data_IF_121833652340
#
_entry.id   IF_121833652340
#
_cell.length_a   1.000
_cell.length_b   1.000
_cell.length_c   1.000
_cell.angle_alpha   90.00
_cell.angle_beta   90.00
_cell.angle_gamma   90.00
#
_symmetry.space_group_name_H-M   'P 1'
#
loop_
_entity.id
_entity.type
_entity.pdbx_description
1 polymer ?
#
# COMPACT_ATOMS: atom_id res chain seq x y z
N UNK A 1 13.66 5.10 -3.66
CA UNK A 1 13.37 3.73 -2.80
C UNK A 1 13.25 4.72 -1.07
N UNK A 2 12.41 4.22 -0.20
CA UNK A 2 12.18 4.58 1.27
C UNK A 2 11.89 6.29 1.10
N UNK A 3 10.36 6.41 0.57
CA UNK A 3 10.43 7.53 0.40
C UNK A 3 10.22 8.46 1.42
N UNK A 4 9.74 7.26 2.94
CA UNK A 4 9.38 8.27 3.92
C UNK A 4 10.93 8.48 5.26
N UNK A 5 11.84 8.32 4.28
CA UNK A 5 13.39 8.15 5.02
C UNK A 5 14.30 9.46 4.30
N UNK A 6 13.24 10.49 3.39
CA UNK A 6 13.31 11.49 3.19
C UNK A 6 14.19 12.51 3.79
N UNK A 7 15.10 13.25 3.40
CA UNK A 7 15.73 14.37 4.52
C UNK A 7 16.40 15.55 3.51
N UNK A 8 15.87 16.45 3.30
CA UNK A 8 15.66 17.70 2.80
C UNK A 8 16.95 18.67 3.52
N UNK A 9 17.73 19.43 2.98
CA UNK A 9 18.38 20.64 4.06
C UNK A 9 17.67 21.74 3.38
N UNK A 10 17.40 22.48 4.19
CA UNK A 10 16.64 23.96 4.68
C UNK A 10 17.60 24.88 4.47
N UNK A 11 17.40 26.16 3.97
CA UNK A 11 18.11 27.90 4.03
C UNK A 11 18.74 27.71 5.24
N UNK A 12 18.22 27.13 6.23
CA UNK A 12 18.68 28.20 7.78
C UNK A 12 19.17 26.13 8.95
N UNK A 13 19.71 25.58 7.63
CA UNK A 13 20.44 24.63 8.08
C UNK A 13 19.89 23.55 8.78
N UNK A 14 18.33 23.30 8.73
CA UNK A 14 17.61 22.87 9.22
C UNK A 14 17.36 21.31 8.27
N UNK A 15 16.56 20.68 8.59
CA UNK A 15 16.57 19.31 7.98
C UNK A 15 15.04 18.90 8.16
N UNK A 16 14.63 18.70 6.85
CA UNK A 16 12.93 18.72 6.10
C UNK A 16 12.78 17.03 6.07
N UNK A 17 11.91 16.54 7.47
CA UNK A 17 11.90 15.34 7.11
C UNK A 17 10.76 15.10 6.07
N UNK A 18 10.38 13.79 6.09
CA UNK A 18 8.78 13.91 4.87
C UNK A 18 8.00 13.90 5.31
N UNK A 19 7.28 14.00 6.67
CA UNK A 19 6.47 14.63 7.02
C UNK A 19 6.02 16.28 6.64
N UNK A 20 7.08 16.70 6.98
CA UNK A 20 7.70 18.28 6.41
C UNK A 20 7.27 18.75 4.96
N UNK A 21 7.65 17.04 4.44
CA UNK A 21 7.44 17.49 3.08
C UNK A 21 6.06 17.45 2.43
N UNK A 22 5.42 16.44 3.09
CA UNK A 22 3.98 16.25 2.57
C UNK A 22 3.23 17.49 2.96
N UNK A 23 3.32 18.40 3.97
CA UNK A 23 2.97 19.63 4.28
C UNK A 23 3.00 20.44 3.57
N UNK A 24 4.40 21.08 3.19
CA UNK A 24 4.46 21.50 2.52
C UNK A 24 4.00 21.57 0.95
N UNK A 25 3.39 20.18 0.46
CA UNK A 25 3.16 20.05 -1.02
C UNK A 25 1.67 20.42 -0.52
N UNK A 26 1.38 20.17 0.92
CA UNK A 26 -0.06 20.24 0.95
C UNK A 26 -0.48 22.36 0.77
N UNK A 27 0.36 22.61 0.92
CA UNK A 27 0.05 23.95 0.90
C UNK A 27 -0.24 24.84 0.02
N UNK A 28 0.40 24.14 -1.26
CA UNK A 28 0.25 24.40 -2.43
C UNK A 28 -0.77 24.31 -3.12
N UNK A 29 -1.46 26.03 -3.56
CA UNK A 29 -2.71 26.12 -4.47
C UNK A 29 -2.73 25.17 -5.25
N UNK A 30 -4.05 24.54 -5.50
CA UNK A 30 -4.59 23.36 -6.59
C UNK A 30 -3.84 21.62 -6.06
N UNK A 31 -2.82 21.64 -5.13
CA UNK A 31 -3.14 20.35 -4.69
C UNK A 31 -4.40 19.60 -4.00
N UNK A 32 -4.98 18.80 -4.68
CA UNK A 32 -6.33 18.39 -3.80
C UNK A 32 -5.92 16.85 -3.63
N UNK A 33 -4.89 16.47 -3.82
CA UNK A 33 -4.59 14.94 -3.70
C UNK A 33 -3.28 14.31 -3.36
N UNK A 34 -2.56 13.66 -2.55
CA UNK A 34 -1.44 13.84 -2.12
C UNK A 34 -1.38 11.90 -2.25
N UNK A 35 -0.23 10.98 -2.79
CA UNK A 35 0.19 9.82 -2.46
C UNK A 35 1.35 9.97 -2.48
N UNK A 36 1.88 8.63 -1.53
CA UNK A 36 2.99 8.25 -2.10
C UNK A 36 3.10 6.76 -1.32
N UNK A 37 4.35 5.92 -2.35
CA UNK A 37 4.37 4.96 -2.24
C UNK A 37 6.20 4.84 -1.84
N UNK A 38 6.02 3.32 -1.78
CA UNK A 38 7.61 2.94 -1.64
C UNK A 38 8.34 3.35 -0.26
N UNK A 39 7.52 2.97 0.74
CA UNK A 39 7.63 3.31 2.41
C UNK A 39 8.57 2.71 2.55
N UNK A 40 8.85 2.72 4.30
CA UNK A 40 9.68 1.20 4.97
C UNK A 40 8.82 1.61 6.45
N UNK A 41 8.60 0.44 6.73
CA UNK A 41 8.42 0.94 8.28
C UNK A 41 9.02 1.34 9.41
N UNK A 42 10.13 0.97 9.63
CA UNK A 42 11.45 1.83 10.29
C UNK A 42 11.54 3.06 10.24
N UNK A 43 11.13 3.52 9.28
CA UNK A 43 10.70 5.16 8.83
C UNK A 43 9.77 5.38 9.15
N UNK A 44 8.60 4.99 9.67
CA UNK A 44 7.30 5.71 9.87
C UNK A 44 6.79 5.95 11.22
N UNK A 45 7.78 7.43 11.39
CA UNK A 45 7.37 8.42 12.81
C UNK A 45 6.47 8.65 13.00
N UNK A 46 6.19 9.26 14.51
CA UNK A 46 4.79 9.55 14.70
C UNK A 46 4.71 11.05 14.18
N UNK A 47 5.62 11.57 14.14
CA UNK A 47 5.42 12.83 13.14
C UNK A 47 4.53 12.59 11.91
N UNK A 48 5.12 11.89 11.20
CA UNK A 48 4.50 11.09 9.52
C UNK A 48 2.78 10.54 10.19
N UNK A 49 2.59 9.60 11.29
CA UNK A 49 1.16 9.51 11.40
C UNK A 49 0.23 10.44 11.65
N UNK A 50 1.00 11.67 11.97
CA UNK A 50 0.21 12.87 12.93
C UNK A 50 0.09 14.20 11.36
N UNK A 51 0.77 13.36 10.45
CA UNK A 51 0.19 14.12 9.05
C UNK A 51 -0.83 13.56 8.59
N UNK A 52 -1.35 12.63 8.80
CA UNK A 52 -2.58 11.59 8.48
C UNK A 52 -3.65 12.71 9.35
N UNK A 53 -3.52 13.34 10.30
CA UNK A 53 -4.72 13.81 11.12
C UNK A 53 -4.87 15.18 10.09
N UNK A 54 -3.43 15.53 9.95
CA UNK A 54 -3.46 17.62 9.68
C UNK A 54 -3.97 17.39 8.33
N UNK A 55 -3.57 16.63 7.33
CA UNK A 55 -3.49 17.15 5.84
C UNK A 55 -4.47 16.47 5.19
N UNK A 56 -5.81 16.53 5.01
CA UNK A 56 -7.09 15.86 4.42
C UNK A 56 -6.77 15.44 2.90
N UNK A 57 -6.01 16.12 2.34
CA UNK A 57 -5.46 15.49 0.69
C UNK A 57 -4.66 14.78 0.79
N UNK A 58 -3.87 14.08 1.71
CA UNK A 58 -2.86 12.76 2.00
C UNK A 58 -4.34 11.69 1.93
N UNK A 59 -3.84 10.49 0.86
CA UNK A 59 -5.21 10.05 0.60
C UNK A 59 -5.14 8.50 1.84
N UNK A 60 -6.30 8.40 2.29
CA UNK A 60 -6.59 7.16 3.15
C UNK A 60 -6.40 5.81 2.45
N UNK A 61 -5.17 5.59 2.24
CA UNK A 61 -4.45 4.47 1.16
C UNK A 61 -3.10 4.09 1.38
N UNK A 62 -2.50 3.76 2.07
CA UNK A 62 -0.84 3.23 2.69
C UNK A 62 -0.99 2.27 2.12
N UNK A 63 0.42 2.57 1.06
CA UNK A 63 1.53 0.90 0.74
C UNK A 63 2.43 0.70 1.50
N UNK A 64 2.94 0.02 2.16
CA UNK A 64 3.71 -0.33 3.37
C UNK A 64 4.11 -1.61 3.45
N UNK A 65 5.12 -2.04 2.53
CA UNK A 65 5.52 -3.44 2.55
C UNK A 65 5.84 -4.60 4.03
N UNK A 66 5.16 -5.08 4.52
CA UNK A 66 5.90 -5.87 5.51
C UNK A 66 6.60 -6.93 4.90
N UNK A 67 6.90 -7.25 3.99
CA UNK A 67 7.29 -8.50 3.49
C UNK A 67 7.89 -9.82 4.10
N UNK A 68 7.47 -10.20 5.62
CA UNK A 68 7.14 -11.51 5.80
C UNK A 68 6.25 -11.04 6.82
N UNK A 69 5.40 -12.11 7.90
CA UNK A 69 4.85 -12.09 9.14
C UNK A 69 5.49 -12.65 10.42
N UNK A 70 6.77 -13.15 10.13
CA UNK A 70 7.74 -13.88 11.18
C UNK A 70 8.99 -12.90 11.53
N UNK A 71 8.85 -12.51 12.48
CA UNK A 71 10.00 -11.75 12.94
C UNK A 71 11.18 -12.33 12.69
N UNK A 72 11.49 -14.02 12.82
CA UNK A 72 12.38 -14.58 12.83
C UNK A 72 13.08 -14.00 11.31
N UNK A 73 12.07 -14.09 9.85
CA UNK A 73 12.29 -13.88 9.28
C UNK A 73 12.62 -12.94 8.35
N UNK A 74 11.96 -11.50 8.83
CA UNK A 74 12.13 -10.08 9.14
C UNK A 74 13.80 -9.99 9.44
N UNK A 75 14.52 -10.17 10.33
CA UNK A 75 15.42 -10.31 11.07
C UNK A 75 16.46 -11.15 9.85
N UNK A 76 16.26 -12.20 9.71
CA UNK A 76 16.89 -12.74 8.54
C UNK A 76 17.08 -12.14 7.05
N UNK A 77 15.92 -11.33 7.05
CA UNK A 77 16.28 -10.34 5.54
C UNK A 77 16.59 -8.74 6.11
N UNK A 78 16.91 -8.61 7.45
CA UNK A 78 17.53 -7.61 7.84
C UNK A 78 16.90 -6.64 7.67
N UNK A 79 15.30 -6.60 8.41
CA UNK A 79 14.84 -5.36 8.01
C UNK A 79 14.67 -4.38 9.32
N UNK A 80 14.89 -5.03 10.34
CA UNK A 80 15.00 -4.02 11.56
C UNK A 80 13.54 -3.43 12.20
N UNK A 81 12.82 -4.08 11.71
CA UNK A 81 11.48 -3.94 12.41
C UNK A 81 10.82 -5.17 12.59
N UNK A 82 10.02 -5.28 13.97
CA UNK A 82 9.25 -6.47 14.15
C UNK A 82 7.85 -6.68 13.72
N UNK A 83 7.07 -7.59 13.48
CA UNK A 83 5.35 -7.88 13.61
C UNK A 83 5.11 -6.23 14.38
N UNK A 84 4.98 -6.13 15.46
CA UNK A 84 4.57 -5.50 16.59
C UNK A 84 4.35 -4.36 16.42
N UNK A 85 5.88 -3.80 16.07
CA UNK A 85 5.56 -2.36 15.45
C UNK A 85 4.93 -1.93 14.28
N UNK A 86 5.47 -2.77 12.73
CA UNK A 86 4.47 -2.70 12.15
C UNK A 86 2.79 -2.87 12.40
N UNK A 87 2.38 -3.32 13.06
CA UNK A 87 0.84 -3.82 13.55
C UNK A 87 0.86 -2.12 14.38
N UNK A 88 1.77 -2.12 15.00
CA UNK A 88 1.52 -0.73 15.85
C UNK A 88 1.02 0.51 15.14
N UNK A 89 2.27 0.98 14.66
CA UNK A 89 1.88 1.96 12.67
C UNK A 89 0.17 1.91 12.38
N UNK A 90 -0.03 0.29 12.18
CA UNK A 90 -1.20 0.94 11.30
C UNK A 90 -2.18 0.54 12.47
N UNK A 91 -2.47 0.90 13.71
CA UNK A 91 -3.62 0.56 14.25
C UNK A 91 -3.38 2.13 14.82
N UNK A 92 -2.19 2.84 15.22
CA UNK A 92 -2.48 4.51 15.29
C UNK A 92 -2.97 5.02 13.79
N UNK A 93 -2.79 4.73 12.92
CA UNK A 93 -3.03 5.46 11.71
C UNK A 93 -4.46 4.99 11.59
N UNK A 94 -5.04 3.66 11.74
CA UNK A 94 -6.65 3.52 11.81
C UNK A 94 -7.37 4.39 13.11
N UNK A 95 -6.76 4.28 13.85
CA UNK A 95 -7.27 5.62 14.72
C UNK A 95 -7.44 6.62 14.68
N UNK A 96 -6.52 7.57 13.68
CA UNK A 96 -6.82 8.83 12.80
C UNK A 96 -8.07 8.53 11.68
N UNK A 97 -7.74 7.68 10.89
CA UNK A 97 -8.38 6.90 10.01
C UNK A 97 -8.70 6.00 9.42
N UNK A 98 -10.20 5.41 10.78
CA UNK A 98 -10.90 4.36 10.45
C UNK A 98 -10.75 3.37 9.22
N UNK A 99 -11.05 4.27 7.70
CA UNK A 99 -11.11 4.29 6.87
C UNK A 99 -10.23 3.34 5.90
N UNK A 100 -8.67 3.81 6.72
CA UNK A 100 -7.41 3.42 5.96
C UNK A 100 -6.70 2.20 5.24
N UNK A 101 -7.01 1.77 4.27
CA UNK A 101 -6.52 1.07 3.40
C UNK A 101 -5.41 0.46 3.26
N UNK A 102 -4.97 -0.54 3.23
CA UNK A 102 -3.37 -0.56 3.27
C UNK A 102 -2.93 -1.64 2.35
N UNK A 103 -1.78 -1.71 1.62
CA UNK A 103 -1.45 -2.47 0.57
C UNK A 103 0.29 -2.90 1.08
N UNK A 104 0.33 -3.83 0.31
CA UNK A 104 1.85 -4.24 0.99
C UNK A 104 2.57 -5.36 -0.26
N UNK A 105 3.93 -5.72 0.12
CA UNK A 105 4.57 -6.64 -0.77
C UNK A 105 4.74 -8.03 0.19
N UNK A 106 4.76 -9.31 0.19
CA UNK A 106 5.43 -10.07 0.45
C UNK A 106 5.96 -11.28 0.00
N UNK A 107 7.17 -12.08 0.64
CA UNK A 107 8.00 -13.02 0.06
C UNK A 107 7.85 -14.42 0.63
N UNK A 108 7.82 -14.96 0.03
CA UNK A 108 7.38 -16.53 0.24
C UNK A 108 8.34 -17.27 -0.23
N UNK A 109 8.61 -18.41 0.82
CA UNK A 109 10.21 -19.16 0.61
C UNK A 109 11.35 -18.80 0.67
N UNK A 110 11.61 -17.88 1.76
CA UNK A 110 12.70 -17.34 2.06
C UNK A 110 13.69 -18.31 2.79
N UNK A 111 15.20 -18.31 2.56
CA UNK A 111 15.62 -19.84 3.03
C UNK A 111 15.27 -19.25 4.66
N UNK A 112 15.27 -21.45 4.78
CA UNK A 112 15.19 -21.75 6.20
C UNK A 112 13.53 -21.14 6.77
N UNK A 113 12.62 -20.05 5.86
CA UNK A 113 11.40 -20.40 6.54
C UNK A 113 10.30 -21.60 6.50
N UNK A 114 10.00 -22.00 8.12
CA UNK A 114 8.95 -23.08 8.25
C UNK A 114 7.90 -23.11 8.28
N UNK A 115 7.07 -24.08 8.26
CA UNK A 115 5.34 -23.58 8.06
C UNK A 115 4.82 -22.72 9.38
N UNK A 116 5.72 -22.90 10.62
CA UNK A 116 5.06 -21.67 11.73
C UNK A 116 5.57 -20.01 11.05
N UNK A 117 6.62 -19.79 10.49
CA UNK A 117 6.63 -18.87 9.28
C UNK A 117 5.62 -18.73 8.55
N UNK A 118 5.31 -19.47 7.93
CA UNK A 118 4.19 -19.04 6.62
C UNK A 118 2.87 -18.72 7.26
N UNK A 119 2.76 -19.39 8.58
CA UNK A 119 1.50 -19.68 9.12
C UNK A 119 1.56 -18.04 10.25
N UNK A 120 2.26 -17.69 10.88
CA UNK A 120 2.58 -16.03 11.34
C UNK A 120 2.32 -15.28 9.97
N UNK A 121 2.67 -15.46 8.98
CA UNK A 121 2.40 -14.62 7.94
C UNK A 121 0.77 -14.33 7.81
N UNK A 122 0.23 -15.74 7.47
CA UNK A 122 -0.90 -15.59 7.47
C UNK A 122 -2.08 -15.02 8.01
N UNK A 123 -1.24 -15.31 9.48
CA UNK A 123 -1.97 -14.48 10.82
C UNK A 123 -1.97 -13.09 10.66
N UNK A 124 -0.87 -12.55 9.92
CA UNK A 124 -0.62 -11.05 9.74
C UNK A 124 -1.57 -10.62 8.56
N UNK A 125 -2.06 -11.53 8.07
CA UNK A 125 -2.85 -11.10 6.66
C UNK A 125 -4.10 -10.82 7.23
N UNK A 126 -4.39 -11.75 8.05
CA UNK A 126 -6.25 -11.94 8.58
C UNK A 126 -5.91 -10.68 9.78
N UNK A 127 -5.72 -10.60 10.25
CA UNK A 127 -4.98 -9.65 11.75
C UNK A 127 -5.15 -7.72 10.95
N UNK A 128 -4.61 -7.23 10.04
CA UNK A 128 -4.47 -6.35 9.03
C UNK A 128 -5.35 -6.13 8.02
N UNK A 129 -5.70 -6.98 7.11
CA UNK A 129 -7.32 -7.14 6.57
C UNK A 129 -6.94 -6.26 5.14
N UNK A 130 -5.55 -6.41 4.53
CA UNK A 130 -5.12 -5.59 3.53
C UNK A 130 -6.19 -5.59 2.04
N UNK A 131 -5.85 -4.54 1.79
CA UNK A 131 -6.53 -4.09 0.20
C UNK A 131 -5.73 -4.76 -0.85
N UNK A 132 -4.86 -4.94 -0.71
CA UNK A 132 -4.22 -5.37 -2.22
C UNK A 132 -2.53 -6.28 -1.44
N UNK A 133 -1.92 -7.05 -2.39
CA UNK A 133 -0.53 -6.86 -2.65
C UNK A 133 0.29 -7.56 -3.71
N UNK A 134 1.03 -7.37 -3.75
CA UNK A 134 2.03 -7.78 -4.45
C UNK A 134 3.28 -8.87 -3.94
N UNK A 135 3.10 -10.10 -4.10
CA UNK A 135 3.51 -11.57 -3.82
C UNK A 135 4.37 -12.46 -4.43
N UNK A 136 5.24 -12.50 -4.34
CA UNK A 136 6.58 -13.15 -4.48
C UNK A 136 7.13 -14.27 -4.55
N UNK A 137 7.62 -15.52 -5.11
CA UNK A 137 8.55 -16.09 -4.24
C UNK A 137 9.91 -15.61 -4.20
N UNK A 138 10.58 -16.30 -3.45
CA UNK A 138 11.79 -15.82 -2.97
C UNK A 138 13.01 -15.97 -4.38
N UNK A 139 13.56 -14.69 -4.70
CA UNK A 139 14.69 -14.73 -5.56
C UNK A 139 16.33 -13.95 -5.17
N UNK A 140 16.88 -14.80 -5.18
CA UNK A 140 18.48 -14.78 -4.87
C UNK A 140 18.99 -13.21 -5.81
N UNK A 141 19.24 -12.56 -5.13
CA UNK A 141 19.24 -10.75 -5.17
C UNK A 141 21.18 -11.22 -5.31
N UNK A 142 21.60 -11.22 -6.50
CA UNK A 142 23.48 -11.21 -7.00
C UNK A 142 24.30 -10.24 -4.95
N UNK A 143 25.14 -9.74 -4.51
CA UNK A 143 25.45 -9.27 -3.33
C UNK A 143 24.76 -9.28 -2.58
N UNK A 144 23.63 -9.71 -2.13
CA UNK A 144 22.93 -9.78 -0.64
C UNK A 144 23.42 -11.41 -0.12
N UNK A 145 23.34 -11.27 1.32
CA UNK A 145 23.43 -11.86 1.69
C UNK A 145 22.96 -13.30 1.75
N UNK A 146 21.41 -13.03 1.96
CA UNK A 146 20.38 -14.44 1.50
C UNK A 146 20.70 -14.92 -0.08
N UNK A 147 21.54 -14.35 -1.00
CA UNK A 147 21.70 -14.89 -2.12
C UNK A 147 22.78 -16.32 -1.59
N UNK A 148 23.98 -16.16 -0.57
CA UNK A 148 24.22 -17.07 -0.13
C UNK A 148 23.88 -18.09 0.50
N UNK A 149 22.48 -18.62 0.94
CA UNK A 149 21.98 -19.18 1.80
C UNK A 149 21.13 -19.91 1.03
N UNK A 150 20.98 -21.37 1.39
CA UNK A 150 20.75 -22.31 1.09
C UNK A 150 19.03 -22.42 0.89
N UNK A 151 18.52 -22.38 -0.38
CA UNK A 151 16.65 -22.75 -0.35
C UNK A 151 16.59 -24.20 0.34
N UNK A 152 15.93 -24.69 1.17
CA UNK A 152 16.14 -25.82 1.46
C UNK A 152 14.13 -26.52 1.48
N UNK A 153 13.63 -25.26 1.57
CA UNK A 153 12.46 -25.60 1.15
C UNK A 153 11.72 -25.93 -0.76
N UNK A 154 11.21 -27.10 -0.75
CA UNK A 154 10.92 -27.81 -2.20
C UNK A 154 9.97 -26.71 -3.02
N UNK A 155 10.10 -26.53 -3.79
CA UNK A 155 9.67 -25.41 -5.27
C UNK A 155 7.82 -25.71 -4.98
N UNK A 156 7.58 -26.90 -5.31
CA UNK A 156 5.71 -27.32 -4.88
C UNK A 156 4.91 -26.66 -3.72
N UNK A 157 6.25 -26.49 -2.78
CA UNK A 157 5.78 -26.05 -0.98
C UNK A 157 5.73 -24.74 -1.10
N UNK A 158 6.63 -23.73 -2.06
CA UNK A 158 6.85 -22.20 -2.01
C UNK A 158 5.66 -22.05 -3.05
N UNK A 159 5.70 -22.67 -3.80
CA UNK A 159 4.11 -22.28 -4.46
C UNK A 159 3.29 -22.57 -4.26
N UNK A 160 2.69 -23.29 -3.18
CA UNK A 160 1.11 -23.54 -2.31
C UNK A 160 1.30 -22.47 -1.78
N UNK A 161 2.14 -21.71 -0.87
CA UNK A 161 2.11 -21.32 0.06
C UNK A 161 1.47 -19.95 -0.69
N UNK A 162 2.53 -19.84 -1.66
CA UNK A 162 2.25 -18.66 -2.70
C UNK A 162 0.58 -18.12 -2.98
N UNK A 163 0.27 -19.38 -3.69
CA UNK A 163 -1.07 -19.45 -4.28
C UNK A 163 -2.06 -19.36 -2.80
N UNK A 164 -2.07 -19.89 -1.48
CA UNK A 164 -2.54 -19.72 -0.64
C UNK A 164 -2.64 -18.34 -0.07
N UNK A 165 -1.49 -17.50 0.33
CA UNK A 165 -1.51 -16.16 0.69
C UNK A 165 -2.50 -15.45 -0.73
N UNK A 166 -1.83 -15.50 -1.46
CA UNK A 166 -2.28 -14.60 -3.03
C UNK A 166 -3.80 -14.99 -3.01
N UNK A 167 -4.40 -16.43 -2.75
CA UNK A 167 -6.14 -16.37 -2.46
C UNK A 167 -6.21 -15.55 -1.14
N UNK A 168 -5.62 -15.30 -0.12
CA UNK A 168 -6.24 -15.30 0.82
C UNK A 168 -6.29 -13.19 0.97
N UNK A 169 -5.50 -12.89 0.15
CA UNK A 169 -5.31 -11.46 -0.24
C UNK A 169 -6.86 -11.14 -1.10
N UNK A 170 -6.81 -11.80 -2.64
CA UNK A 170 -7.88 -11.89 -3.26
C UNK A 170 -9.72 -11.38 -2.77
N UNK A 171 -9.60 -12.58 -1.65
CA UNK A 171 -10.73 -12.47 -1.02
C UNK A 171 -10.91 -11.36 -0.18
N UNK A 172 -9.82 -10.39 0.54
CA UNK A 172 -10.02 -9.52 1.02
C UNK A 172 -10.33 -8.19 0.57
N UNK A 173 -9.33 -8.15 -0.64
CA UNK A 173 -9.64 -7.21 -1.75
C UNK A 173 -10.99 -7.06 -2.12
N UNK A 174 -11.62 -8.36 -2.92
CA UNK A 174 -12.95 -8.46 -2.91
C UNK A 174 -14.16 -7.77 -2.58
N UNK A 175 -13.99 -8.43 -0.91
CA UNK A 175 -14.53 -7.57 0.21
C UNK A 175 -14.58 -6.51 0.63
N UNK A 176 -13.29 -5.65 0.20
CA UNK A 176 -13.08 -4.46 0.63
C UNK A 176 -14.07 -3.69 -0.78
N UNK A 177 -14.07 -4.56 -1.81
CA UNK A 177 -14.39 -3.78 -3.18
C UNK A 177 -15.88 -4.19 -2.97
N UNK A 178 -16.88 -5.32 -2.68
CA UNK A 178 -18.06 -4.58 -2.45
C UNK A 178 -18.66 -3.65 -1.83
N UNK A 179 -18.06 -3.83 -0.41
CA UNK A 179 -18.11 -2.72 0.68
C UNK A 179 -18.00 -1.37 -0.25
N UNK A 180 -17.73 -0.83 -1.03
CA UNK A 180 -18.03 0.23 -1.66
C UNK A 180 -18.77 -0.09 -2.24
N UNK A 181 -19.60 -0.50 -3.26
CA UNK A 181 -21.22 -0.93 -3.91
C UNK A 181 -21.94 -0.19 -3.03
N UNK A 182 -22.54 0.98 -3.35
CA UNK A 182 -23.53 1.83 -2.85
C UNK A 182 -23.07 3.36 -2.11
N UNK A 183 -21.73 3.38 -2.23
CA UNK A 183 -21.19 4.50 -1.44
C UNK A 183 -20.57 5.78 -2.66
N UNK A 184 -20.77 6.57 -2.21
CA UNK A 184 -20.24 7.94 -3.22
C UNK A 184 -18.54 8.02 -3.18
N UNK A 185 -17.89 7.67 -3.80
CA UNK A 185 -16.63 7.92 -3.83
C UNK A 185 -15.83 8.91 -4.49
N UNK A 186 -14.64 10.20 -4.23
CA UNK A 186 -14.08 10.72 -5.05
C UNK A 186 -13.10 10.07 -5.69
N UNK A 187 -13.67 10.79 -7.09
CA UNK A 187 -12.74 9.91 -8.07
C UNK A 187 -11.84 11.02 -8.82
N UNK A 188 -10.89 10.95 -9.70
CA UNK A 188 -9.60 11.83 -10.33
C UNK A 188 -9.69 10.95 -11.67
N UNK A 189 -10.24 11.59 -12.44
CA UNK A 189 -10.53 11.48 -13.55
C UNK A 189 -9.19 11.84 -14.60
N UNK A 190 -8.12 10.38 -15.11
CA UNK A 190 -7.26 10.26 -15.71
C UNK A 190 -7.45 10.51 -17.40
N UNK A 191 -8.56 10.21 -17.85
CA UNK A 191 -8.56 10.38 -19.18
C UNK A 191 -9.61 9.42 -19.76
N UNK A 192 -10.14 9.25 -21.11
CA UNK A 192 -11.03 8.03 -21.90
C UNK A 192 -10.71 6.72 -21.36
N UNK A 193 -11.43 5.60 -21.49
CA UNK A 193 -11.36 4.64 -21.05
C UNK A 193 -11.19 4.02 -22.14
N UNK A 194 -9.89 3.18 -21.99
CA UNK A 194 -9.32 2.56 -23.47
C UNK A 194 -10.01 1.38 -23.91
N UNK A 195 -10.98 0.80 -22.98
CA UNK A 195 -11.74 -0.44 -23.38
C UNK A 195 -13.56 -0.01 -24.20
N UNK A 196 -13.78 0.97 -23.31
CA UNK A 196 -15.00 1.81 -23.91
C UNK A 196 -14.71 3.51 -24.26
N UNK A 197 -14.88 3.40 -25.59
CA UNK A 197 -14.97 5.14 -26.14
C UNK A 197 -15.84 5.98 -25.87
N UNK A 198 -16.86 5.60 -25.65
CA UNK A 198 -17.85 6.31 -24.46
C UNK A 198 -17.91 6.54 -22.81
N UNK A 199 -17.38 5.84 -22.50
CA UNK A 199 -16.76 6.29 -21.15
C UNK A 199 -15.11 6.88 -20.72
N UNK A 200 -15.54 7.54 -19.36
CA UNK A 200 -14.27 8.37 -18.88
C UNK A 200 -13.93 6.74 -17.83
N UNK A 201 -12.64 7.25 -17.38
CA UNK A 201 -11.72 6.24 -16.09
C UNK A 201 -10.91 7.34 -15.55
N UNK A 202 -11.04 7.02 -13.81
CA UNK A 202 -10.52 7.98 -13.07
C UNK A 202 -10.17 6.49 -11.86
N UNK A 203 -9.60 7.34 -10.84
CA UNK A 203 -9.07 6.25 -9.86
C UNK A 203 -9.84 6.91 -8.24
N UNK A 204 -10.24 6.46 -7.83
CA UNK A 204 -10.30 6.60 -6.16
C UNK A 204 -9.28 6.72 -5.43
N UNK A 205 -9.57 7.48 -4.35
CA UNK A 205 -8.60 7.77 -3.08
C UNK A 205 -7.82 5.99 -2.66
N UNK A 206 -8.59 5.14 -2.85
CA UNK A 206 -7.78 3.83 -2.58
C UNK A 206 -7.45 3.29 -3.52
N UNK A 207 -6.91 3.75 -4.94
CA UNK A 207 -6.29 3.66 -6.15
C UNK A 207 -7.49 2.41 -7.10
N UNK A 208 -8.56 2.42 -6.92
CA UNK A 208 -9.46 1.28 -7.97
C UNK A 208 -9.52 2.44 -8.86
N UNK A 209 -9.56 1.69 -10.34
CA UNK A 209 -10.16 2.23 -11.51
C UNK A 209 -11.69 2.35 -11.46
N UNK A 210 -11.86 3.39 -11.43
CA UNK A 210 -13.97 3.58 -11.79
C UNK A 210 -14.00 4.09 -13.51
N UNK A 211 -15.09 3.04 -13.99
CA UNK A 211 -15.23 3.59 -15.32
C UNK A 211 -17.08 4.14 -15.08
N UNK A 212 -17.11 5.60 -16.02
CA UNK A 212 -17.95 6.16 -15.83
C UNK A 212 -18.52 6.56 -17.21
N UNK A 213 -19.38 6.71 -17.07
CA UNK A 213 -20.20 7.42 -18.49
C UNK A 213 -19.62 8.37 -18.95
N UNK A 214 -19.24 8.88 -20.23
CA UNK A 214 -18.39 10.33 -20.16
C UNK A 214 -19.28 11.17 -21.14
N UNK A 215 -20.54 11.01 -21.14
CA UNK A 215 -21.35 12.22 -21.78
C UNK A 215 -21.22 12.52 -23.12
N UNK A 216 -21.57 14.13 -23.88
CA UNK A 216 -21.59 14.49 -24.66
C UNK A 216 -19.97 15.14 -24.98
N UNK A 217 -19.39 14.98 -23.94
CA UNK A 217 -18.12 15.98 -23.95
C UNK A 217 -16.90 15.48 -22.92
N UNK A 218 -16.58 14.31 -22.98
CA UNK A 218 -15.87 13.08 -21.73
C UNK A 218 -14.61 13.77 -21.68
N UNK A 219 -14.26 14.39 -22.63
CA UNK A 219 -12.55 15.39 -22.21
C UNK A 219 -12.68 16.38 -21.07
N UNK A 220 -13.95 17.15 -21.13
CA UNK A 220 -13.72 18.06 -19.82
C UNK A 220 -13.83 17.80 -18.83
N UNK A 221 -13.71 16.57 -18.23
CA UNK A 221 -13.87 15.97 -17.03
C UNK A 221 -12.08 15.24 -16.64
N UNK A 222 -11.14 15.61 -17.73
CA UNK A 222 -9.98 15.21 -17.46
C UNK A 222 -9.26 15.73 -16.63
N UNK A 223 -8.60 15.29 -15.36
CA UNK A 223 -7.66 16.42 -14.30
C UNK A 223 -8.59 16.78 -13.29
N UNK A 224 -10.02 16.55 -13.61
CA UNK A 224 -11.24 16.90 -12.50
C UNK A 224 -11.44 15.58 -11.66
N UNK A 225 -11.64 16.22 -10.15
CA UNK A 225 -12.13 15.35 -8.96
C UNK A 225 -13.69 15.36 -9.35
N UNK A 226 -14.45 14.33 -9.09
CA UNK A 226 -15.68 14.52 -8.72
C UNK A 226 -16.07 13.09 -8.15
N UNK A 227 -17.49 13.48 -7.52
CA UNK A 227 -18.26 12.43 -6.60
C UNK A 227 -18.89 11.42 -7.41
N UNK A 228 -18.79 10.15 -7.30
CA UNK A 228 -19.35 9.31 -8.33
C UNK A 228 -19.98 8.07 -7.21
N UNK A 229 -20.74 7.74 -7.20
CA UNK A 229 -21.89 6.82 -7.23
C UNK A 229 -21.24 5.38 -7.18
N UNK A 230 -20.61 4.27 -5.96
CA UNK A 230 -20.10 2.99 -6.78
C UNK A 230 -21.17 2.12 -7.26
N UNK A 231 -22.07 1.13 -8.11
CA UNK A 231 -22.98 0.85 -8.60
C UNK A 231 -22.89 -0.41 -9.07
N UNK A 232 -21.33 -0.78 -9.13
CA UNK A 232 -20.98 -2.06 -9.43
C UNK A 232 -19.75 -2.49 -9.25
N UNK A 233 -18.74 -3.95 -8.99
CA UNK A 233 -17.07 -3.78 -9.31
C UNK A 233 -16.89 -4.92 -9.68
#
# INVERSE_FOLDING_TARGET
QNVNAYRGAMDGGEIADFALLIETVADIPGIERIRFVTSHPKEFTQRLIDVYERVPQLVSHLYLPAQHGSDRILAAMKRGYTILEYKSIIRRLKAIRPDLLVSSDFIVGFPGETDADFDAMMKLIDEIDFDNSFSFLYSPRPGTPAAAMTIDIPLDVRKDRLQRLQTRIEEQTRAHNRAMVGKTERVLIEGLSQRNPGQIQGRTENNRVVHIPGGDDPKQWVGKLIDVDITET
#
